data_IF_268215791573
#
_entry.id   IF_268215791573
#
_cell.length_a   1.000
_cell.length_b   1.000
_cell.length_c   1.000
_cell.angle_alpha   90.00
_cell.angle_beta   90.00
_cell.angle_gamma   90.00
#
_symmetry.space_group_name_H-M   'P 1'
#
loop_
_entity.id
_entity.type
_entity.pdbx_description
1 polymer ?
#
# COMPACT_ATOMS: atom_id res chain seq x y z
N UNK A 1 -1.74 3.76 -9.03
CA UNK A 1 -0.52 2.23 -8.92
C UNK A 1 0.59 2.69 -9.47
N UNK A 2 1.64 2.65 -8.36
CA UNK A 2 2.95 2.55 -9.18
C UNK A 2 3.72 2.63 -10.64
N UNK A 3 3.94 2.68 -10.97
CA UNK A 3 4.56 2.87 -12.66
C UNK A 3 5.75 1.91 -12.89
N UNK A 4 6.25 0.86 -11.89
CA UNK A 4 7.24 -0.30 -12.17
C UNK A 4 6.41 -1.24 -12.78
N UNK A 5 7.54 -1.84 -13.61
CA UNK A 5 7.44 -3.08 -14.96
C UNK A 5 6.19 -4.17 -14.28
N UNK A 6 6.67 -4.59 -13.27
CA UNK A 6 5.73 -5.79 -12.72
C UNK A 6 3.75 -5.17 -12.82
N UNK A 7 3.66 -3.94 -12.78
CA UNK A 7 2.39 -3.54 -12.57
C UNK A 7 1.82 -3.62 -13.89
N UNK A 8 2.34 -3.50 -15.09
CA UNK A 8 1.88 -3.57 -16.27
C UNK A 8 2.03 -4.73 -16.76
N UNK A 9 1.88 -5.51 -16.37
CA UNK A 9 1.43 -7.62 -17.17
C UNK A 9 -0.06 -7.33 -17.59
N UNK A 10 -0.19 -7.93 -18.44
CA UNK A 10 -1.83 -7.90 -19.44
C UNK A 10 -2.43 -9.03 -18.84
N UNK A 11 -2.29 -9.25 -17.51
CA UNK A 11 -3.23 -10.07 -16.53
C UNK A 11 -3.15 -9.55 -14.99
N UNK A 12 -2.58 -8.46 -14.75
CA UNK A 12 -3.38 -7.78 -13.83
C UNK A 12 -4.09 -6.97 -14.83
N UNK A 13 -3.93 -6.26 -15.59
CA UNK A 13 -5.03 -5.01 -16.15
C UNK A 13 -6.37 -6.23 -16.44
N UNK A 14 -5.73 -7.33 -16.89
CA UNK A 14 -7.50 -7.96 -17.80
C UNK A 14 -8.02 -8.56 -16.43
N UNK A 15 -7.55 -8.60 -14.58
CA UNK A 15 -8.20 -8.94 -13.93
C UNK A 15 -8.97 -7.96 -13.18
N UNK A 16 -8.19 -6.43 -13.17
CA UNK A 16 -8.56 -5.64 -12.50
C UNK A 16 -9.77 -5.04 -13.85
N UNK A 17 -9.73 -5.29 -15.05
CA UNK A 17 -10.89 -5.02 -16.08
C UNK A 17 -12.12 -5.62 -15.87
N UNK A 18 -11.56 -6.85 -15.07
CA UNK A 18 -12.99 -7.87 -15.42
C UNK A 18 -13.74 -7.82 -14.10
N UNK A 19 -13.68 -6.52 -12.99
CA UNK A 19 -14.72 -6.29 -11.85
C UNK A 19 -14.83 -4.77 -12.34
N UNK A 20 -14.72 -4.17 -13.24
CA UNK A 20 -15.35 -2.91 -14.25
C UNK A 20 -14.16 -1.85 -13.32
N UNK A 21 -13.11 -2.04 -13.02
CA UNK A 21 -12.19 -0.94 -12.44
C UNK A 21 -11.38 -0.81 -13.87
N UNK A 22 -10.36 0.39 -13.72
CA UNK A 22 -9.60 1.15 -14.48
C UNK A 22 -8.27 1.42 -14.02
N UNK A 23 -6.93 0.92 -14.43
CA UNK A 23 -5.99 1.00 -13.78
C UNK A 23 -5.08 2.42 -14.69
N UNK A 24 -5.06 3.33 -12.96
CA UNK A 24 -4.35 4.70 -13.32
C UNK A 24 -2.74 4.76 -13.01
N UNK A 25 -1.84 4.56 -13.71
CA UNK A 25 -0.62 4.32 -13.38
C UNK A 25 -0.47 5.96 -13.26
N UNK A 26 0.61 6.39 -11.89
CA UNK A 26 1.40 7.38 -11.61
C UNK A 26 2.25 7.32 -12.49
N UNK A 27 2.78 9.08 -12.93
CA UNK A 27 4.33 9.11 -13.70
C UNK A 27 5.19 8.30 -12.74
N UNK A 28 6.66 8.29 -13.44
CA UNK A 28 7.45 7.49 -13.09
C UNK A 28 8.17 9.03 -12.59
N UNK A 29 8.58 8.36 -11.06
CA UNK A 29 9.44 9.16 -9.64
C UNK A 29 8.59 10.10 -9.17
N UNK A 30 7.10 9.75 -9.15
CA UNK A 30 6.10 10.76 -8.88
C UNK A 30 5.46 10.40 -7.53
N UNK A 31 6.33 10.33 -6.33
CA UNK A 31 5.84 9.64 -5.31
C UNK A 31 4.92 10.70 -4.61
N UNK A 32 5.38 12.41 -4.93
CA UNK A 32 3.74 12.90 -4.07
C UNK A 32 2.61 12.73 -5.06
N UNK A 33 2.64 12.12 -5.69
CA UNK A 33 0.95 11.91 -6.50
C UNK A 33 0.32 10.70 -5.81
N UNK A 34 1.16 10.23 -5.19
CA UNK A 34 0.23 9.22 -4.38
C UNK A 34 0.31 9.44 -2.83
N UNK A 35 -1.18 9.10 -2.56
CA UNK A 35 -1.47 9.68 -1.13
C UNK A 35 -1.22 8.91 -0.01
N UNK A 36 -0.71 7.68 -0.41
CA UNK A 36 -0.91 6.66 0.72
C UNK A 36 0.57 7.25 1.07
N UNK A 37 1.62 7.49 0.74
CA UNK A 37 2.65 7.91 1.07
C UNK A 37 2.86 8.75 2.27
N UNK A 38 1.78 9.73 2.17
CA UNK A 38 1.96 10.94 3.63
C UNK A 38 1.25 10.06 4.87
N UNK A 39 0.73 8.99 4.74
CA UNK A 39 -0.41 8.43 5.58
C UNK A 39 0.94 7.28 6.43
N UNK A 40 2.05 6.76 5.70
CA UNK A 40 2.93 5.56 6.14
C UNK A 40 3.52 6.31 6.85
N UNK A 41 4.22 7.53 6.80
CA UNK A 41 5.04 8.17 8.36
C UNK A 41 3.77 7.37 9.84
N UNK A 42 2.60 7.88 9.86
CA UNK A 42 1.84 8.22 10.69
C UNK A 42 1.72 6.35 11.13
N UNK A 43 1.25 5.80 10.09
CA UNK A 43 1.14 3.86 10.59
C UNK A 43 3.04 3.45 10.66
N UNK A 44 3.67 3.60 10.40
CA UNK A 44 5.10 2.84 10.94
C UNK A 44 5.02 3.31 12.07
N UNK A 45 4.75 4.43 12.33
CA UNK A 45 4.97 5.26 14.06
C UNK A 45 4.30 4.61 14.87
N UNK A 46 3.10 4.45 14.73
CA UNK A 46 2.17 3.68 15.66
C UNK A 46 2.44 2.56 15.76
N UNK A 47 2.91 1.59 14.59
CA UNK A 47 3.61 0.22 14.65
C UNK A 47 4.47 -0.32 15.71
N UNK A 48 6.04 0.96 15.66
CA UNK A 48 6.99 1.11 16.21
C UNK A 48 6.54 0.95 17.74
N UNK A 49 5.88 1.97 18.30
CA UNK A 49 5.03 1.68 19.72
C UNK A 49 4.71 0.60 20.03
N UNK A 50 4.43 -0.11 19.22
CA UNK A 50 3.22 -1.41 19.98
C UNK A 50 4.20 -2.53 19.86
N UNK A 51 4.84 -2.87 18.49
CA UNK A 51 5.68 -3.60 17.86
C UNK A 51 6.61 -5.15 19.08
N UNK A 52 7.12 -4.35 19.94
CA UNK A 52 7.67 -4.98 21.35
C UNK A 52 6.77 -5.52 22.06
N UNK A 53 5.41 -5.45 22.00
CA UNK A 53 3.75 -6.26 22.22
C UNK A 53 3.60 -7.17 21.64
N UNK A 54 4.10 -7.74 20.44
CA UNK A 54 4.26 -8.82 19.80
C UNK A 54 4.88 -9.68 19.58
N UNK A 55 4.53 -11.03 19.47
CA UNK A 55 5.59 -11.55 18.65
C UNK A 55 6.16 -11.76 17.51
N UNK A 56 5.34 -10.79 16.75
CA UNK A 56 5.71 -10.63 15.06
C UNK A 56 5.13 -9.36 14.75
N UNK A 57 5.91 -8.92 13.62
CA UNK A 57 5.28 -7.68 12.90
C UNK A 57 3.97 -7.60 12.51
N UNK A 58 3.86 -8.67 11.68
CA UNK A 58 2.19 -8.63 11.19
C UNK A 58 1.36 -8.84 12.34
N UNK A 59 1.27 -9.45 13.13
CA UNK A 59 0.38 -8.92 14.15
C UNK A 59 0.50 -7.57 14.52
N UNK A 60 1.27 -7.04 14.82
CA UNK A 60 1.73 -5.55 15.82
C UNK A 60 0.98 -4.67 14.36
N UNK A 61 0.79 -4.96 12.91
CA UNK A 61 0.31 -3.85 11.97
C UNK A 61 -0.91 -4.54 11.50
N UNK A 62 -1.17 -5.62 11.89
CA UNK A 62 -3.13 -5.80 11.71
C UNK A 62 -3.81 -5.48 13.53
N UNK A 63 -3.03 -5.46 14.14
CA UNK A 63 -3.58 -4.52 15.57
C UNK A 63 -3.81 -3.04 15.43
N UNK A 64 -2.72 -1.97 15.11
CA UNK A 64 -2.43 -1.14 14.52
C UNK A 64 -3.54 -0.30 13.20
N UNK A 65 -3.90 -1.55 12.19
CA UNK A 65 -4.37 -1.16 11.38
C UNK A 65 -6.52 -0.86 11.35
N UNK A 66 -6.44 -1.75 12.21
CA UNK A 66 -7.98 -2.23 13.27
C UNK A 66 -8.43 -0.75 13.49
N UNK A 67 -7.49 0.02 13.50
CA UNK A 67 -8.20 1.70 14.38
C UNK A 67 -7.73 2.61 13.68
N UNK A 68 -7.67 2.48 12.26
CA UNK A 68 -7.09 3.76 11.04
C UNK A 68 -8.43 3.44 10.01
#
# INVERSE_FOLDING_TARGET
MDNINFHKNNIIRELIESVGCRILFLPTYSPDLNPIEHYWFKIKNEIRKVTGQFKDISMAVEHVLKFI
#
